data_IF_512246673551
#
_entry.id   IF_512246673551
#
_cell.length_a   1.000
_cell.length_b   1.000
_cell.length_c   1.000
_cell.angle_alpha   90.00
_cell.angle_beta   90.00
_cell.angle_gamma   90.00
#
_symmetry.space_group_name_H-M   'P 1'
#
loop_
_entity.id
_entity.type
_entity.pdbx_description
1 polymer ?
#
# COMPACT_ATOMS: atom_id res chain seq x y z
N UNK A 1 12.13 -9.99 -4.99
CA UNK A 1 11.08 -8.67 -3.62
C UNK A 1 12.06 -8.55 -2.88
N UNK A 2 13.15 -7.28 -3.13
CA UNK A 2 13.89 -6.73 -1.98
C UNK A 2 12.79 -6.17 -0.91
N UNK A 3 13.65 -7.18 0.33
CA UNK A 3 12.84 -6.01 1.72
C UNK A 3 13.76 -5.20 1.71
N UNK A 4 13.59 -3.92 1.36
CA UNK A 4 14.22 -2.58 1.68
C UNK A 4 13.68 -2.00 2.60
N UNK A 5 15.05 -1.65 4.05
CA UNK A 5 14.98 -0.86 5.09
C UNK A 5 14.61 0.76 4.52
N UNK A 6 13.82 1.09 4.63
CA UNK A 6 13.17 2.42 4.07
C UNK A 6 13.80 3.46 5.72
N UNK A 7 14.63 4.38 5.20
CA UNK A 7 15.01 5.64 6.48
C UNK A 7 13.62 6.11 7.26
N UNK A 8 13.95 6.50 8.48
CA UNK A 8 13.10 6.79 9.46
C UNK A 8 12.64 8.07 8.85
N UNK A 9 13.04 8.90 7.85
CA UNK A 9 12.62 10.48 6.94
C UNK A 9 11.54 10.15 5.74
N UNK A 10 11.82 8.85 5.39
CA UNK A 10 10.50 8.45 4.17
C UNK A 10 8.73 8.07 5.07
N UNK A 11 9.23 7.37 5.71
CA UNK A 11 8.56 6.57 7.15
C UNK A 11 7.46 8.34 7.73
N UNK A 12 8.05 9.09 8.11
CA UNK A 12 7.34 10.10 8.02
C UNK A 12 6.43 11.45 6.80
N UNK A 13 7.36 11.09 6.12
CA UNK A 13 6.45 11.89 5.17
C UNK A 13 5.00 11.26 4.75
N UNK A 14 5.78 10.06 4.12
CA UNK A 14 4.38 8.92 3.42
C UNK A 14 3.26 9.14 4.92
N UNK A 15 3.40 8.93 6.35
CA UNK A 15 2.65 9.09 6.94
C UNK A 15 1.73 9.97 7.18
N UNK A 16 2.31 11.33 7.19
CA UNK A 16 1.54 12.52 6.73
C UNK A 16 0.63 12.56 5.11
N UNK A 17 1.01 12.03 4.20
CA UNK A 17 0.44 11.96 3.15
C UNK A 17 -0.69 10.97 3.33
N UNK A 18 -0.68 10.01 3.90
CA UNK A 18 -1.24 8.54 3.87
C UNK A 18 -2.57 9.09 5.16
N UNK A 19 -2.15 10.12 6.19
CA UNK A 19 -3.09 10.77 7.04
C UNK A 19 -3.89 11.51 6.89
N UNK A 20 -2.95 12.18 5.54
CA UNK A 20 -4.29 13.12 5.33
C UNK A 20 -5.18 12.32 4.04
N UNK A 21 -4.77 11.58 3.59
CA UNK A 21 -5.59 11.27 2.60
C UNK A 21 -6.79 10.32 3.23
N UNK A 22 -6.44 9.60 4.21
CA UNK A 22 -7.69 9.10 5.39
C UNK A 22 -8.37 10.10 5.91
N UNK A 23 -8.05 11.17 6.08
CA UNK A 23 -9.24 12.09 7.16
C UNK A 23 -9.66 13.20 5.96
N UNK A 24 -9.18 13.12 4.59
CA UNK A 24 -10.07 13.46 3.16
C UNK A 24 -11.07 12.61 2.55
N UNK A 25 -11.04 11.10 2.47
CA UNK A 25 -11.73 10.51 1.74
C UNK A 25 -11.70 9.05 2.17
N UNK A 26 -11.44 8.70 3.40
CA UNK A 26 -11.87 7.58 4.31
C UNK A 26 -12.52 7.19 5.34
N UNK A 27 -11.83 8.34 6.05
CA UNK A 27 -11.60 8.35 8.05
C UNK A 27 -11.98 6.81 8.39
N UNK A 28 -10.97 6.04 8.44
CA UNK A 28 -11.01 4.72 8.67
C UNK A 28 -10.43 4.91 10.27
N UNK A 29 -10.49 4.42 10.85
CA UNK A 29 -9.62 3.79 12.37
C UNK A 29 -7.95 3.29 11.68
N UNK A 30 -7.48 4.11 11.73
CA UNK A 30 -5.55 3.60 11.27
C UNK A 30 -5.14 3.74 12.73
N UNK A 31 -4.24 2.53 12.50
CA UNK A 31 -2.89 2.58 13.43
C UNK A 31 -1.89 2.72 13.42
N UNK A 32 -1.35 1.90 12.20
CA UNK A 32 0.15 2.45 11.67
C UNK A 32 -0.01 1.96 10.11
N UNK A 33 0.94 2.58 9.55
CA UNK A 33 1.71 1.62 8.31
C UNK A 33 3.04 0.54 9.18
N UNK A 34 2.11 -0.78 7.97
CA UNK A 34 3.01 -2.13 8.39
C UNK A 34 4.60 -1.90 8.31
N UNK A 35 5.04 -1.46 8.65
CA UNK A 35 6.62 -1.30 8.57
C UNK A 35 7.55 -2.59 8.25
N UNK A 36 7.11 -3.87 8.61
CA UNK A 36 7.81 -4.82 8.21
C UNK A 36 6.96 -5.57 6.83
N UNK A 37 6.34 -5.06 6.37
CA UNK A 37 5.70 -5.70 4.92
C UNK A 37 5.90 -4.40 3.65
N UNK A 38 6.25 -3.46 4.05
CA UNK A 38 6.85 -2.73 3.06
C UNK A 38 7.30 -3.33 2.10
N UNK A 39 7.22 -3.33 0.61
CA UNK A 39 7.99 -3.67 -0.74
C UNK A 39 8.84 -2.41 -1.62
N UNK A 40 9.80 -3.04 -1.68
CA UNK A 40 10.46 -2.40 -2.91
C UNK A 40 9.83 -3.39 -4.55
N UNK A 41 9.24 -2.55 -5.19
CA UNK A 41 9.32 -3.83 -6.95
C UNK A 41 9.67 -2.91 -7.34
N UNK A 42 9.82 -4.04 -8.27
CA UNK A 42 10.75 -3.59 -9.91
C UNK A 42 9.58 -4.91 -11.21
N UNK A 43 9.04 -4.55 -12.04
CA UNK A 43 8.60 -5.37 -12.92
C UNK A 43 9.37 -5.14 -14.40
N UNK A 44 9.85 -6.06 -14.70
CA UNK A 44 10.60 -6.12 -15.56
C UNK A 44 9.95 -6.83 -17.40
N UNK A 45 10.11 -6.38 -18.28
CA UNK A 45 9.29 -6.55 -19.53
C UNK A 45 9.01 -8.05 -19.03
N UNK A 46 7.41 -8.57 -19.54
CA UNK A 46 6.76 -9.69 -19.30
C UNK A 46 6.02 -9.60 -17.70
N UNK A 47 6.24 -8.94 -16.80
CA UNK A 47 6.27 -9.21 -15.21
C UNK A 47 4.73 -8.46 -15.19
N UNK A 48 4.06 -9.16 -14.14
CA UNK A 48 2.52 -8.72 -14.07
C UNK A 48 2.05 -8.79 -12.71
N UNK A 49 1.41 -8.79 -11.91
CA UNK A 49 0.18 -8.99 -10.65
C UNK A 49 -0.83 -9.09 -11.35
N UNK A 50 -1.18 -10.24 -10.95
CA UNK A 50 -2.92 -10.86 -11.34
C UNK A 50 -3.60 -10.10 -10.41
N UNK A 51 -5.24 -9.84 -10.55
CA UNK A 51 -6.33 -9.25 -10.19
C UNK A 51 -6.23 -9.95 -8.60
N UNK A 52 -6.18 -9.02 -7.50
CA UNK A 52 -6.35 -9.71 -6.23
C UNK A 52 -6.74 -8.39 -5.71
N UNK A 53 -6.91 -8.29 -3.89
CA UNK A 53 -7.03 -7.66 -3.20
C UNK A 53 -6.20 -7.78 -1.76
N UNK A 54 -6.15 -6.85 -1.02
CA UNK A 54 -4.67 -6.56 -0.53
C UNK A 54 -5.66 -7.04 1.31
N UNK A 55 -6.30 -7.38 1.34
CA UNK A 55 -7.34 -7.28 2.37
C UNK A 55 -8.62 -7.55 2.52
N UNK A 56 -9.49 -8.15 3.61
CA UNK A 56 -10.63 -8.38 3.65
C UNK A 56 -11.19 -7.85 4.80
N UNK A 57 -12.42 -8.51 4.99
CA UNK A 57 -13.03 -7.94 6.70
C UNK A 57 -12.48 -9.84 7.29
N UNK A 58 -11.66 -10.37 6.66
CA UNK A 58 -11.95 -12.11 7.47
C UNK A 58 -10.66 -12.05 7.89
N UNK A 59 -9.72 -12.15 7.26
CA UNK A 59 -8.14 -11.81 6.96
C UNK A 59 -7.40 -11.33 8.14
N UNK A 60 -7.57 -11.45 9.10
CA UNK A 60 -6.42 -10.45 10.39
C UNK A 60 -5.40 -11.26 10.44
N UNK A 61 -4.43 -10.49 10.95
CA UNK A 61 -3.11 -11.04 11.07
C UNK A 61 -2.43 -10.09 12.63
N UNK A 62 -1.31 -10.45 12.99
CA UNK A 62 -0.42 -9.99 13.68
C UNK A 62 0.67 -8.82 13.04
N UNK A 63 0.15 -7.37 13.66
CA UNK A 63 1.27 -6.26 13.03
C UNK A 63 2.39 -6.51 13.25
N UNK A 64 3.40 -6.42 12.56
CA UNK A 64 5.15 -6.45 12.69
C UNK A 64 5.39 -5.30 12.97
N UNK A 65 4.71 -4.23 14.08
CA UNK A 65 5.22 -3.17 14.50
C UNK A 65 6.70 -3.08 15.29
N UNK A 66 7.74 -2.75 14.63
CA UNK A 66 9.10 -2.71 15.67
C UNK A 66 8.49 -1.61 16.91
N UNK A 67 9.13 -1.87 18.24
CA UNK A 67 9.29 -0.83 19.36
C UNK A 67 10.08 0.38 18.66
N UNK A 68 10.01 1.78 18.58
CA UNK A 68 10.51 2.27 18.46
C UNK A 68 10.46 3.00 17.10
N UNK A 69 9.06 2.53 16.06
CA UNK A 69 8.73 3.45 15.47
C UNK A 69 8.06 4.50 15.16
N UNK A 70 7.86 5.59 16.07
CA UNK A 70 7.34 6.69 16.45
C UNK A 70 6.07 6.34 16.04
N UNK A 71 5.51 5.38 16.74
CA UNK A 71 4.27 5.24 16.44
C UNK A 71 3.34 5.42 17.79
N UNK A 72 2.51 5.87 17.85
CA UNK A 72 1.63 6.49 19.39
C UNK A 72 1.04 5.20 19.39
N UNK A 73 0.92 3.98 19.31
CA UNK A 73 -0.09 2.98 19.18
C UNK A 73 0.65 2.44 20.66
N UNK A 74 -0.19 2.79 21.91
CA UNK A 74 0.21 2.12 23.18
C UNK A 74 0.26 0.58 23.00
N UNK A 75 1.36 -0.15 23.01
CA UNK A 75 2.21 -1.49 22.69
C UNK A 75 0.48 -2.29 23.79
N UNK A 76 0.05 -1.81 24.60
CA UNK A 76 -1.71 -2.21 24.83
C UNK A 76 -2.52 -2.71 23.68
N UNK A 77 -2.95 -1.62 22.79
CA UNK A 77 -3.88 -2.05 22.35
C UNK A 77 -3.54 -3.36 21.08
N UNK A 78 -2.19 -3.48 20.63
CA UNK A 78 -1.76 -4.19 20.05
C UNK A 78 -1.35 -5.47 20.38
N UNK A 79 -1.09 -5.66 21.82
CA UNK A 79 -0.84 -6.92 22.73
C UNK A 79 -2.09 -7.34 23.10
N UNK A 80 -3.12 -6.24 23.45
CA UNK A 80 -4.69 -6.84 24.42
C UNK A 80 -5.76 -7.36 23.02
N UNK A 81 -5.65 -6.84 21.81
CA UNK A 81 -6.32 -7.09 21.12
C UNK A 81 -6.07 -8.27 19.81
N UNK A 82 -4.33 -7.94 19.69
CA UNK A 82 -3.72 -9.00 19.07
C UNK A 82 -4.18 -9.02 17.27
N UNK A 83 -5.02 -8.64 16.79
CA UNK A 83 -5.40 -8.56 15.25
C UNK A 83 -5.12 -7.59 14.73
N UNK A 84 -4.93 -7.40 13.67
CA UNK A 84 -5.48 -6.03 12.82
C UNK A 84 -6.22 -6.53 10.86
N UNK A 85 -6.59 -5.68 10.59
CA UNK A 85 -6.25 -5.99 9.46
C UNK A 85 -5.93 -4.48 8.37
N UNK A 86 -5.50 -5.07 7.12
CA UNK A 86 -5.09 -3.98 6.17
C UNK A 86 -6.31 -3.08 5.80
N UNK A 87 -6.61 -2.12 5.94
CA UNK A 87 -7.29 -0.77 5.80
C UNK A 87 -6.88 -0.13 4.39
N UNK A 88 -6.01 0.09 4.26
CA UNK A 88 -5.54 1.21 3.18
C UNK A 88 -4.31 0.84 2.64
N UNK A 89 -3.89 0.02 0.97
CA UNK A 89 -2.98 -0.02 0.60
C UNK A 89 -2.23 1.36 -0.12
N UNK A 90 -0.56 1.47 0.06
CA UNK A 90 -0.69 2.24 -0.82
C UNK A 90 0.72 2.47 -1.88
N UNK A 91 1.16 2.92 -2.97
CA UNK A 91 1.29 2.25 -3.96
C UNK A 91 2.60 4.17 -4.39
N UNK A 92 3.66 3.74 -4.12
CA UNK A 92 4.53 5.28 -4.47
C UNK A 92 5.18 4.91 -5.90
N UNK A 93 4.92 5.74 -6.61
CA UNK A 93 5.66 5.45 -8.13
C UNK A 93 7.24 6.07 -8.11
N UNK A 94 7.93 5.18 -8.32
CA UNK A 94 9.40 5.29 -8.17
C UNK A 94 10.26 5.74 -10.28
N UNK A 95 9.57 5.03 -10.88
CA UNK A 95 9.97 5.29 -12.49
C UNK A 95 9.23 6.65 -13.21
N UNK A 96 9.96 7.14 -13.81
CA UNK A 96 9.73 8.32 -14.57
C UNK A 96 8.66 7.51 -15.54
N UNK A 97 7.16 7.94 -16.18
CA UNK A 97 6.07 7.37 -16.96
C UNK A 97 6.82 7.11 -17.99
N UNK A 98 7.50 8.14 -18.80
CA UNK A 98 8.22 8.02 -19.83
C UNK A 98 9.33 6.63 -20.22
N UNK A 99 9.90 5.71 -19.32
CA UNK A 99 10.68 5.07 -18.98
C UNK A 99 10.76 3.68 -19.45
N UNK A 100 9.03 3.27 -19.52
CA UNK A 100 8.38 1.87 -19.01
C UNK A 100 7.21 2.00 -19.89
N UNK A 101 6.60 1.14 -20.59
CA UNK A 101 5.48 0.85 -21.38
C UNK A 101 4.92 -0.35 -20.85
N UNK A 102 3.30 -0.26 -20.26
CA UNK A 102 2.43 -1.69 -19.97
C UNK A 102 2.38 -1.22 -18.16
N UNK A 103 2.59 -2.10 -17.31
CA UNK A 103 2.85 -1.81 -15.90
C UNK A 103 1.98 -0.86 -15.51
N UNK A 104 0.76 -0.68 -15.83
CA UNK A 104 -0.57 -0.13 -15.12
C UNK A 104 -0.94 -0.51 -13.84
N UNK A 105 -1.02 -0.03 -12.88
CA UNK A 105 -1.98 -0.21 -12.09
C UNK A 105 -3.39 -0.25 -12.33
N UNK A 106 -4.21 -1.05 -12.45
CA UNK A 106 -5.15 -0.84 -12.81
C UNK A 106 -6.44 -1.41 -11.84
N UNK A 107 -7.77 -0.99 -11.61
CA UNK A 107 -8.77 -0.73 -10.32
C UNK A 107 -10.10 -1.32 -11.40
N UNK A 108 -10.47 -1.97 -10.75
CA UNK A 108 -11.92 -2.55 -10.70
C UNK A 108 -12.94 -1.91 -9.48
N UNK A 109 -14.35 -1.24 -9.61
CA UNK A 109 -14.72 -0.84 -8.68
C UNK A 109 -16.00 -2.03 -8.55
N UNK A 110 -17.15 -1.70 -7.64
CA UNK A 110 -18.21 -2.43 -7.65
C UNK A 110 -18.95 -2.91 -8.40
N UNK A 111 -19.21 -1.57 -9.31
CA UNK A 111 -19.81 -1.59 -10.91
C UNK A 111 -19.36 -2.23 -12.09
N UNK A 112 -18.12 -2.69 -11.86
CA UNK A 112 -17.73 -3.44 -12.96
C UNK A 112 -16.56 -2.22 -13.71
N UNK A 113 -16.46 -1.05 -13.58
CA UNK A 113 -15.72 0.06 -14.45
C UNK A 113 -14.38 -0.26 -13.74
N UNK A 114 -13.41 -0.13 -15.13
CA UNK A 114 -11.88 -0.11 -14.64
C UNK A 114 -11.88 1.40 -14.63
N UNK A 115 -10.55 1.53 -14.26
CA UNK A 115 -9.51 2.83 -14.08
C UNK A 115 -8.01 2.44 -13.63
N UNK A 116 -7.15 3.19 -14.14
CA UNK A 116 -5.89 3.53 -14.02
C UNK A 116 -5.37 4.38 -13.05
N UNK A 117 -4.24 4.17 -12.33
CA UNK A 117 -3.57 5.09 -11.55
C UNK A 117 -2.48 6.15 -12.29
N UNK A 118 -2.70 7.06 -11.69
CA UNK A 118 -1.88 7.95 -12.70
C UNK A 118 -0.09 7.15 -12.33
N UNK A 119 0.85 7.45 -13.45
CA UNK A 119 2.23 6.75 -13.71
C UNK A 119 3.42 8.03 -13.41
N UNK A 120 2.84 9.10 -13.01
CA UNK A 120 3.98 9.95 -12.74
C UNK A 120 5.10 9.83 -11.30
N UNK A 121 6.18 9.79 -12.12
CA UNK A 121 7.27 9.13 -10.17
C UNK A 121 6.97 10.36 -9.73
N UNK A 122 6.63 10.37 -8.21
CA UNK A 122 6.46 10.54 -7.08
C UNK A 122 4.93 10.57 -6.86
N UNK A 123 4.39 10.12 -7.64
CA UNK A 123 2.59 10.16 -6.94
C UNK A 123 2.63 9.00 -6.15
N UNK A 124 1.61 9.96 -5.02
CA UNK A 124 1.58 8.02 -3.68
C UNK A 124 0.04 7.95 -4.28
N UNK A 125 -0.49 6.71 -4.38
CA UNK A 125 -1.50 6.30 -4.60
C UNK A 125 -2.14 5.79 -3.41
N UNK A 126 -3.19 6.16 -3.20
CA UNK A 126 -4.20 5.09 -1.35
C UNK A 126 -5.02 5.21 -1.97
N UNK A 127 -5.18 3.41 -1.43
CA UNK A 127 -6.57 3.44 -1.89
C UNK A 127 -7.12 2.19 -0.82
N UNK A 128 -8.58 1.90 -0.63
CA UNK A 128 -8.81 0.66 0.15
C UNK A 128 -8.47 -0.81 -0.02
N UNK A 129 -7.99 -1.22 0.70
CA UNK A 129 -6.92 -2.75 0.93
C UNK A 129 -8.13 -3.44 0.07
N UNK A 130 -9.52 -3.38 0.16
CA UNK A 130 -10.73 -4.46 -0.27
C UNK A 130 -11.03 -4.02 -2.07
N UNK A 131 -10.16 -3.25 -2.20
CA UNK A 131 -10.36 -2.97 -3.39
C UNK A 131 -9.58 -3.33 -4.45
N UNK A 132 -10.34 -4.31 -5.44
CA UNK A 132 -10.00 -5.21 -6.36
C UNK A 132 -8.84 -4.64 -7.45
N UNK A 133 -7.25 -4.82 -7.79
CA UNK A 133 -7.09 -4.41 -8.60
C UNK A 133 -5.96 -4.91 -9.15
N UNK A 134 -5.24 -4.87 -9.80
CA UNK A 134 -4.06 -5.78 -10.52
C UNK A 134 -2.56 -4.72 -11.20
N UNK A 135 -1.86 -4.94 -11.26
CA UNK A 135 -0.35 -4.80 -12.44
C UNK A 135 -0.60 -5.53 -14.10
N UNK A 136 -0.80 -4.69 -15.24
CA UNK A 136 -0.98 -5.23 -16.04
C UNK A 136 0.59 -5.58 -16.68
N UNK A 137 0.85 -6.41 -17.08
CA UNK A 137 1.77 -6.66 -17.99
C UNK A 137 3.07 -5.29 -18.53
N UNK A 138 3.90 -5.30 -17.71
CA UNK A 138 5.27 -4.74 -18.62
C UNK A 138 5.26 -5.15 -19.96
N UNK A 139 6.13 -4.12 -20.30
CA UNK A 139 5.63 -4.37 -21.90
C UNK A 139 7.47 -3.78 -22.18
N UNK A 140 7.91 -3.31 -21.91
CA UNK A 140 9.52 -1.99 -21.89
C UNK A 140 9.84 -1.67 -20.86
N UNK A 141 10.77 -1.66 -20.24
CA UNK A 141 11.57 -0.73 -19.65
C UNK A 141 11.55 -1.17 -18.70
N UNK A 142 11.59 -0.40 -17.22
CA UNK A 142 11.84 -1.12 -15.85
C UNK A 142 11.02 -0.15 -15.13
N UNK A 143 9.82 -0.43 -14.34
CA UNK A 143 8.64 0.00 -13.46
C UNK A 143 9.02 -0.07 -12.14
N UNK A 144 9.36 0.45 -11.32
CA UNK A 144 9.98 0.35 -9.80
C UNK A 144 8.78 1.29 -9.25
N UNK A 145 8.66 0.70 -8.15
CA UNK A 145 7.57 0.84 -7.01
C UNK A 145 7.85 0.85 -5.44
N UNK A 146 7.52 1.19 -4.86
CA UNK A 146 7.91 1.08 -3.32
C UNK A 146 5.74 0.87 -3.23
N UNK A 147 5.53 -0.36 -2.15
CA UNK A 147 4.20 -0.97 -1.51
C UNK A 147 4.25 -0.80 -0.57
N UNK A 148 3.15 -0.68 0.04
CA UNK A 148 2.83 -0.97 1.78
C UNK A 148 1.33 -1.18 1.87
N UNK A 149 1.21 -1.24 3.40
CA UNK A 149 0.06 -1.53 4.16
C UNK A 149 -0.41 -0.60 4.95
N UNK A 150 -1.54 0.15 5.02
CA UNK A 150 -1.93 0.63 6.82
C UNK A 150 -2.75 -0.65 7.30
N UNK A 151 -2.65 -0.55 8.93
CA UNK A 151 -3.51 -1.43 9.45
C UNK A 151 -4.44 -0.91 10.55
N UNK A 152 -5.27 -1.23 11.03
CA UNK A 152 -6.37 -1.01 12.45
C UNK A 152 -7.03 -1.96 12.36
N UNK A 153 -7.93 -1.89 13.57
CA UNK A 153 -8.57 -3.05 14.05
C UNK A 153 -9.81 -3.18 12.75
N UNK A 154 -10.58 -4.82 13.32
CA UNK A 154 -11.33 -5.26 12.82
C UNK A 154 -12.25 -4.51 12.13
N UNK A 155 -12.74 -4.43 10.89
CA UNK A 155 -13.94 -3.66 10.39
C UNK A 155 -15.18 -3.80 11.15
N UNK A 156 -15.80 -2.64 11.77
CA UNK A 156 -17.36 -3.05 12.55
C UNK A 156 -18.29 -3.04 11.75
#
# INVERSE_FOLDING_TARGET
ICRCLVGSEMCIRDRYYIQKANRENFLYDLWDIDGGSIQYTHYEPGDYYTWHVDGDISNTFKPNIKPGSGVNISQDQVLQKGECVRKLSFSLQLSDAKDYKGGEVEFINSAGERYFAPKQKGTLIVFDSRTKHRVRTAKSGLRKSLVGWVVGPRWK
#
